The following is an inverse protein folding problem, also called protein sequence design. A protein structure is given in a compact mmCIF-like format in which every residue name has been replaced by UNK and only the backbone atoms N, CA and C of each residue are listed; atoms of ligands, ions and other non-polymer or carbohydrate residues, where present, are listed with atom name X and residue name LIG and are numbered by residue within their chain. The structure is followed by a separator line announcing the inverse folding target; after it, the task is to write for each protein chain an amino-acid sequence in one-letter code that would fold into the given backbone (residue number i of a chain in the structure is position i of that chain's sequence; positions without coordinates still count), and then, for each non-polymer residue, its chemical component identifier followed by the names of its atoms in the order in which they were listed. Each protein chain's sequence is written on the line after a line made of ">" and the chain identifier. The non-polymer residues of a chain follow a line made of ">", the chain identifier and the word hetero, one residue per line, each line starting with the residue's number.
data_IF_246471105784
#
_entry.id   IF_246471105784
#
_cell.length_a   1.000
_cell.length_b   1.000
_cell.length_c   1.000
_cell.angle_alpha   90.00
_cell.angle_beta   90.00
_cell.angle_gamma   90.00
#
_symmetry.space_group_name_H-M   'P 1'
#
loop_
_entity.id
_entity.type
_entity.pdbx_description
1 polymer ?
#
# COMPACT_ATOMS: atom_id res chain seq x y z
N UNK A 1 -16.03 -7.85 13.34
CA UNK A 1 -15.97 -7.10 13.63
C UNK A 1 -15.27 -6.23 12.70
N UNK A 2 -15.94 -5.07 12.09
CA UNK A 2 -15.73 -4.00 11.06
C UNK A 2 -14.41 -3.16 11.57
N UNK A 3 -13.28 -3.02 11.53
CA UNK A 3 -12.42 -2.26 11.21
C UNK A 3 -12.73 -1.21 9.98
N UNK A 4 -12.90 -0.10 10.31
CA UNK A 4 -13.18 0.50 9.33
C UNK A 4 -11.95 1.03 8.68
N UNK A 5 -11.38 1.15 7.00
CA UNK A 5 -10.17 1.27 6.96
C UNK A 5 -9.25 1.98 8.12
N UNK A 6 -9.97 3.52 8.25
CA UNK A 6 -8.88 3.91 8.84
C UNK A 6 -7.89 4.05 10.14
N UNK A 7 -8.26 2.61 10.70
CA UNK A 7 -7.66 2.02 11.63
C UNK A 7 -6.49 1.45 11.62
N UNK A 8 -6.53 0.73 10.15
CA UNK A 8 -5.10 0.21 9.89
C UNK A 8 -4.03 1.28 9.45
N UNK A 9 -4.89 2.42 8.68
CA UNK A 9 -3.60 3.15 8.13
C UNK A 9 -2.78 4.22 9.87
N UNK A 10 -3.54 4.29 10.97
CA UNK A 10 -3.18 4.76 12.03
C UNK A 10 -1.96 3.76 12.83
N UNK A 11 -2.58 2.48 12.56
CA UNK A 11 -1.75 1.21 13.14
C UNK A 11 -0.13 1.19 12.28
N UNK A 12 -0.13 2.14 11.15
CA UNK A 12 1.35 1.77 10.28
C UNK A 12 2.23 3.30 10.04
N UNK A 13 0.91 4.06 10.14
CA UNK A 13 1.63 5.25 9.50
C UNK A 13 1.70 6.69 10.90
N UNK A 14 0.92 6.33 11.67
CA UNK A 14 0.06 7.04 13.02
C UNK A 14 -0.39 8.40 12.63
N UNK A 15 -1.04 7.84 11.46
CA UNK A 15 -1.94 9.58 11.47
C UNK A 15 -3.33 8.10 10.36
N UNK A 16 -4.16 9.52 10.66
CA UNK A 16 -5.58 9.02 9.92
C UNK A 16 -6.08 9.92 8.94
N UNK A 17 -6.78 9.49 7.66
CA UNK A 17 -7.45 9.74 6.77
C UNK A 17 -8.83 10.97 7.57
N UNK A 18 -8.45 12.16 7.50
CA UNK A 18 -9.86 13.24 7.94
C UNK A 18 -10.85 12.77 7.06
N UNK A 19 -11.18 11.75 6.59
CA UNK A 19 -12.76 11.69 6.10
C UNK A 19 -13.10 12.73 4.99
N UNK A 20 -12.79 13.88 4.59
CA UNK A 20 -13.19 14.32 3.63
C UNK A 20 -12.50 13.88 2.20
N UNK A 21 -13.48 14.20 1.66
CA UNK A 21 -13.18 13.92 0.15
C UNK A 21 -11.69 14.74 -0.43
N UNK A 22 -11.04 13.86 -0.32
CA UNK A 22 -9.62 14.51 -0.78
C UNK A 22 -9.30 15.35 -2.48
N UNK A 23 -10.20 14.03 -3.15
CA UNK A 23 -10.61 14.55 -4.79
C UNK A 23 -11.06 15.76 -4.43
N UNK A 24 -11.78 16.13 -4.11
CA UNK A 24 -12.60 17.76 -4.50
C UNK A 24 -11.72 18.45 -3.54
N UNK A 25 -10.94 18.28 -2.87
CA UNK A 25 -10.09 19.43 -1.94
C UNK A 25 -9.07 19.72 -2.90
N UNK A 26 -8.55 18.64 -3.88
CA UNK A 26 -7.40 19.28 -4.41
C UNK A 26 -7.87 19.02 -6.09
N UNK A 27 -8.72 19.40 -6.42
CA UNK A 27 -9.98 19.58 -7.80
C UNK A 27 -9.44 20.51 -8.53
N UNK A 28 -9.12 20.24 -10.16
CA UNK A 28 -8.31 20.98 -11.00
C UNK A 28 -6.77 21.48 -10.81
N UNK A 29 -6.11 20.96 -9.75
CA UNK A 29 -4.64 20.65 -9.88
C UNK A 29 -4.16 19.55 -10.54
N UNK A 30 -2.98 20.03 -11.19
CA UNK A 30 -2.30 18.86 -12.08
C UNK A 30 -1.98 18.00 -11.00
N UNK A 31 -1.84 16.80 -11.39
CA UNK A 31 -1.24 15.66 -10.95
C UNK A 31 0.45 15.37 -11.34
N UNK A 32 1.11 16.04 -10.16
CA UNK A 32 2.76 15.77 -10.61
C UNK A 32 2.57 14.54 -9.44
N UNK A 33 3.48 13.98 -9.59
CA UNK A 33 3.79 12.64 -8.56
C UNK A 33 5.08 13.00 -7.92
N UNK A 34 6.40 13.17 -8.91
CA UNK A 34 7.57 13.81 -8.18
C UNK A 34 7.14 14.66 -7.74
N UNK A 35 6.74 16.09 -7.60
CA UNK A 35 6.37 17.05 -6.79
C UNK A 35 5.65 17.43 -5.73
N UNK A 36 4.56 16.04 -5.80
CA UNK A 36 3.94 16.09 -4.89
C UNK A 36 4.05 14.94 -3.48
N UNK A 37 5.28 14.53 -4.11
CA UNK A 37 6.17 13.25 -3.42
C UNK A 37 7.44 14.18 -2.88
N UNK A 38 7.86 14.88 -3.33
CA UNK A 38 9.38 15.68 -3.00
C UNK A 38 8.92 16.89 -2.09
N UNK A 39 6.95 17.72 -1.92
CA UNK A 39 6.73 18.37 -0.94
C UNK A 39 7.09 17.37 0.72
N UNK A 40 6.38 16.57 0.22
CA UNK A 40 5.93 15.30 1.49
C UNK A 40 7.63 15.05 1.99
N UNK A 41 8.37 15.11 1.51
CA UNK A 41 9.94 14.77 1.52
C UNK A 41 10.61 15.63 2.42
N UNK A 42 10.61 16.88 1.88
CA UNK A 42 11.11 17.95 2.19
C UNK A 42 10.36 18.66 3.71
N UNK A 43 8.97 18.80 3.96
CA UNK A 43 8.12 18.99 5.06
C UNK A 43 8.64 17.73 6.36
N UNK A 44 8.67 16.27 5.60
CA UNK A 44 9.04 15.60 7.02
C UNK A 44 10.34 15.97 7.48
N UNK A 45 11.21 16.31 6.34
CA UNK A 45 12.65 16.60 7.50
C UNK A 45 12.86 17.76 7.98
N UNK A 46 11.96 18.75 8.25
CA UNK A 46 11.25 19.44 8.50
C UNK A 46 11.05 19.46 10.18
N UNK A 47 9.76 18.93 10.01
CA UNK A 47 8.94 18.38 11.19
C UNK A 47 9.48 17.06 12.48
N UNK A 48 9.77 15.93 11.68
CA UNK A 48 10.53 14.53 12.04
C UNK A 48 12.42 14.18 11.10
N UNK A 49 13.10 14.93 12.04
CA UNK A 49 14.26 14.73 11.82
C UNK A 49 14.74 13.17 11.51
N UNK A 50 14.20 12.18 12.58
CA UNK A 50 13.97 10.79 13.30
C UNK A 50 13.65 10.28 12.26
N UNK A 51 13.56 9.83 11.02
CA UNK A 51 13.42 8.98 9.56
C UNK A 51 12.38 7.67 9.86
N UNK A 52 12.00 7.71 11.22
CA UNK A 52 10.99 6.13 11.59
C UNK A 52 9.59 6.90 11.90
N UNK A 53 8.37 6.06 11.44
CA UNK A 53 7.15 6.45 11.93
C UNK A 53 7.13 6.22 13.76
N UNK A 54 6.71 6.88 14.24
CA UNK A 54 6.13 7.05 15.76
C UNK A 54 5.25 5.74 16.10
N UNK A 55 4.71 4.47 15.40
CA UNK A 55 4.00 3.27 15.87
C UNK A 55 5.14 2.44 15.65
N UNK A 56 4.30 1.44 16.85
CA UNK A 56 5.80 0.44 16.98
C UNK A 56 5.73 -0.96 15.61
N UNK A 57 4.31 -1.08 14.82
CA UNK A 57 4.01 -1.56 13.55
C UNK A 57 5.19 -1.09 12.57
N UNK A 58 5.00 0.30 11.95
CA UNK A 58 5.81 1.09 11.70
C UNK A 58 7.08 0.95 11.76
N UNK A 59 7.39 0.80 12.51
CA UNK A 59 9.03 1.14 13.23
C UNK A 59 9.65 -0.30 12.77
N UNK A 60 8.61 -2.10 12.99
CA UNK A 60 9.03 -2.82 12.58
C UNK A 60 9.25 -2.93 11.61
N UNK A 61 8.22 -2.77 10.64
CA UNK A 61 8.43 -2.61 9.17
C UNK A 61 9.36 -1.77 8.81
N UNK A 62 9.48 -0.47 9.15
CA UNK A 62 10.95 0.30 8.48
C UNK A 62 12.38 -0.58 8.91
N UNK A 63 12.45 -1.12 10.08
CA UNK A 63 13.45 -2.30 10.36
C UNK A 63 13.93 -3.44 9.38
N UNK A 64 12.76 -3.79 8.95
CA UNK A 64 12.83 -5.44 8.25
C UNK A 64 13.26 -4.71 6.89
N UNK A 65 12.51 -3.59 6.36
CA UNK A 65 13.46 -3.12 4.91
C UNK A 65 14.45 -2.70 5.23
N UNK A 66 15.22 -1.99 6.09
CA UNK A 66 16.32 -1.61 6.69
C UNK A 66 17.35 -3.06 6.60
N UNK A 67 17.10 -4.66 6.95
CA UNK A 67 17.92 -5.20 7.12
C UNK A 67 17.44 -6.40 6.10
N UNK A 68 16.98 -6.44 5.02
CA UNK A 68 16.58 -6.96 3.70
C UNK A 68 17.30 -6.02 2.86
N UNK A 69 16.98 -4.67 2.86
CA UNK A 69 18.18 -3.81 1.75
C UNK A 69 19.85 -4.56 2.28
N UNK A 70 19.79 -4.17 3.19
CA UNK A 70 21.31 -4.88 3.48
C UNK A 70 21.89 -5.85 3.02
N UNK A 71 21.16 -7.34 3.31
CA UNK A 71 20.93 -8.45 3.01
C UNK A 71 21.45 -8.46 1.46
N UNK A 72 20.64 -7.17 0.68
CA UNK A 72 20.57 -7.38 -0.87
C UNK A 72 21.63 -7.04 -1.71
N UNK A 73 22.78 -5.98 -0.34
CA UNK A 73 23.81 -5.52 -0.89
C UNK A 73 23.31 -3.87 -1.62
N UNK A 74 22.20 -3.33 -0.92
CA UNK A 74 21.80 -2.17 -0.64
C UNK A 74 21.94 -1.40 0.19
N UNK A 75 23.04 -0.52 0.49
CA UNK A 75 23.27 0.53 1.67
C UNK A 75 21.78 0.28 2.12
N UNK A 76 21.33 0.54 3.31
CA UNK A 76 20.32 1.30 3.48
C UNK A 76 20.64 2.72 4.42
N UNK A 77 21.25 3.35 4.14
CA UNK A 77 21.95 4.97 4.66
C UNK A 77 21.04 5.80 4.55
N UNK A 78 20.05 6.61 5.18
CA UNK A 78 19.11 7.85 4.86
C UNK A 78 18.04 6.73 4.40
N UNK A 79 17.65 5.89 4.67
CA UNK A 79 16.14 5.43 4.14
C UNK A 79 15.43 6.09 4.89
N UNK A 80 13.92 6.36 4.28
CA UNK A 80 12.94 7.25 5.02
C UNK A 80 11.66 6.22 4.79
N UNK A 81 10.85 5.84 5.97
CA UNK A 81 9.33 5.82 5.84
C UNK A 81 8.36 6.65 6.25
N UNK A 82 7.28 7.34 5.53
CA UNK A 82 6.83 9.02 5.56
C UNK A 82 5.38 7.92 5.47
N UNK A 83 4.38 8.84 5.92
CA UNK A 83 3.27 8.43 5.88
C UNK A 83 2.64 9.70 4.59
N UNK A 84 1.80 9.62 3.61
CA UNK A 84 1.30 10.34 2.83
C UNK A 84 -0.34 10.50 2.67
N UNK A 85 -1.01 10.00 3.96
CA UNK A 85 -2.44 10.35 4.70
C UNK A 85 -2.99 11.06 4.40
N UNK A 86 -3.85 11.61 3.51
CA UNK A 86 -4.06 13.35 3.74
C UNK A 86 -3.79 14.18 2.64
N UNK A 87 -2.82 13.73 2.35
CA UNK A 87 -2.00 14.75 1.47
C UNK A 87 -2.41 14.64 -0.54
N UNK A 88 -1.84 15.34 -1.03
CA UNK A 88 -2.03 15.43 -2.21
C UNK A 88 -1.27 14.01 -3.11
N UNK A 89 -0.42 13.46 -2.14
CA UNK A 89 0.21 12.18 -2.74
C UNK A 89 -0.74 11.05 -2.81
N UNK A 90 -1.20 10.96 -1.55
CA UNK A 90 -2.89 10.23 -1.50
C UNK A 90 -3.76 10.38 -2.47
N UNK A 91 -4.41 11.77 -2.62
CA UNK A 91 -5.38 12.19 -3.18
C UNK A 91 -5.57 11.42 -4.57
N UNK A 92 -4.38 11.98 -4.84
CA UNK A 92 -4.19 11.93 -6.45
C UNK A 92 -3.67 10.44 -7.14
N UNK A 93 -2.58 9.87 -6.07
CA UNK A 93 -2.05 8.76 -6.51
C UNK A 93 -1.91 7.44 -5.63
N UNK A 94 -3.26 7.51 -4.77
CA UNK A 94 -3.80 6.16 -3.83
C UNK A 94 -2.49 5.71 -2.92
N UNK A 95 -1.70 6.52 -2.46
CA UNK A 95 -0.58 6.24 -1.56
C UNK A 95 -1.01 6.46 -0.49
N UNK A 96 -1.04 5.70 0.56
CA UNK A 96 -1.07 6.09 2.22
C UNK A 96 0.30 6.25 2.97
N UNK A 97 1.20 5.73 2.37
CA UNK A 97 2.42 6.39 3.02
C UNK A 97 3.66 6.10 1.67
N UNK A 98 5.39 6.20 1.83
CA UNK A 98 6.18 5.72 1.06
C UNK A 98 7.42 5.58 1.84
N UNK A 99 8.13 4.35 1.22
CA UNK A 99 10.04 4.41 1.62
C UNK A 99 10.57 4.72 0.26
N UNK A 100 11.58 6.00 0.79
CA UNK A 100 12.41 6.46 0.44
C UNK A 100 13.39 6.38 0.33
N UNK A 101 14.73 6.60 -0.90
CA UNK A 101 15.96 6.22 -0.32
C UNK A 101 16.75 7.31 -0.79
N UNK A 102 16.95 8.46 -0.76
CA UNK A 102 17.53 9.11 -1.08
C UNK A 102 18.56 9.15 -2.49
N UNK A 103 19.50 8.29 -2.53
CA UNK A 103 20.41 7.67 -3.30
C UNK A 103 20.07 7.11 -4.49
N UNK A 104 18.72 6.69 -4.48
CA UNK A 104 18.14 5.74 -5.77
C UNK A 104 17.25 7.03 -6.22
N UNK A 105 16.83 8.27 -5.95
CA UNK A 105 15.76 9.29 -6.51
C UNK A 105 15.99 9.10 -8.17
N UNK A 106 15.14 9.02 -8.88
CA UNK A 106 13.87 9.22 -8.71
C UNK A 106 12.94 7.63 -7.73
N UNK A 107 13.63 6.97 -7.72
CA UNK A 107 13.02 5.39 -7.45
C UNK A 107 12.83 4.85 -5.89
N UNK A 108 11.44 5.35 -5.82
CA UNK A 108 11.05 5.50 -4.48
C UNK A 108 9.68 4.17 -3.93
N UNK A 109 9.21 3.49 -3.37
CA UNK A 109 8.16 2.62 -3.00
C UNK A 109 6.98 3.38 -2.54
N UNK A 110 5.73 3.19 -3.05
CA UNK A 110 4.46 3.73 -2.42
C UNK A 110 4.14 2.51 -1.71
N UNK A 111 3.46 2.76 -0.52
CA UNK A 111 2.09 2.15 -0.06
C UNK A 111 1.06 2.50 -0.17
N UNK A 112 0.26 1.18 -0.21
CA UNK A 112 -1.39 1.70 0.07
C UNK A 112 -1.90 0.55 0.85
N UNK A 113 -2.40 1.26 1.85
CA UNK A 113 -3.15 0.40 2.82
C UNK A 113 -4.48 -0.03 2.53
N UNK A 114 -4.87 -1.22 3.03
CA UNK A 114 -5.88 -1.92 2.56
C UNK A 114 -6.30 -2.94 4.14
N UNK A 115 -7.80 -2.26 4.82
CA UNK A 115 -7.97 -3.07 5.73
C UNK A 115 -8.76 -4.17 5.38
N UNK A 116 -8.69 -5.30 5.08
CA UNK A 116 -8.77 -6.61 4.72
C UNK A 116 -8.55 -8.09 5.69
N UNK A 117 -9.85 -8.32 6.37
CA UNK A 117 -9.50 -9.24 7.96
C UNK A 117 -8.34 -10.86 6.46
N UNK A 118 -8.00 -11.53 7.34
CA UNK A 118 -7.36 -12.67 6.79
C UNK A 118 -7.71 -13.53 6.41
N UNK A 119 -9.25 -13.86 6.95
CA UNK A 119 -10.12 -15.06 5.89
C UNK A 119 -10.24 -14.28 5.12
N UNK A 120 -10.62 -13.07 4.78
CA UNK A 120 -11.18 -12.20 3.79
C UNK A 120 -9.87 -12.45 2.43
N UNK A 121 -9.07 -11.97 3.00
CA UNK A 121 -7.75 -12.28 2.40
C UNK A 121 -7.46 -13.28 1.74
N UNK A 122 -7.02 -14.82 2.06
CA UNK A 122 -7.31 -15.83 1.90
C UNK A 122 -8.34 -16.08 1.31
N UNK A 123 -9.11 -16.17 0.95
CA UNK A 123 -10.69 -16.39 0.80
C UNK A 123 -10.58 -15.74 -1.06
N UNK A 124 -10.41 -14.75 -1.38
CA UNK A 124 -9.54 -13.87 -2.40
C UNK A 124 -8.27 -14.50 -3.04
N UNK A 125 -7.24 -15.00 -1.90
CA UNK A 125 -6.39 -15.49 -2.69
C UNK A 125 -6.47 -17.02 -3.61
N UNK A 126 -7.19 -17.63 -2.55
CA UNK A 126 -7.96 -19.12 -3.48
C UNK A 126 -8.39 -18.88 -4.49
N UNK A 127 -9.54 -18.14 -4.29
CA UNK A 127 -10.15 -17.89 -5.29
C UNK A 127 -9.54 -17.59 -6.98
N UNK A 128 -7.86 -16.35 -6.90
CA UNK A 128 -7.52 -16.41 -7.85
C UNK A 128 -6.96 -17.09 -8.57
N UNK A 129 -6.17 -18.31 -7.37
CA UNK A 129 -5.57 -19.10 -7.55
C UNK A 129 -6.52 -20.29 -8.54
N UNK A 130 -7.46 -20.48 -8.24
CA UNK A 130 -8.67 -21.08 -9.09
C UNK A 130 -9.09 -20.66 -10.38
N UNK A 131 -8.80 -19.69 -10.43
CA UNK A 131 -8.87 -18.69 -11.91
C UNK A 131 -7.80 -18.92 -12.49
N UNK A 132 -6.45 -19.15 -12.25
CA UNK A 132 -4.96 -19.13 -12.87
C UNK A 132 -4.29 -20.11 -13.70
N UNK A 133 -4.51 -19.97 -14.81
CA UNK A 133 -4.06 -21.13 -15.78
C UNK A 133 -2.53 -21.01 -15.47
N UNK A 134 -2.07 -21.21 -14.64
CA UNK A 134 -0.37 -20.89 -14.72
C UNK A 134 0.07 -22.30 -13.58
N UNK A 135 1.06 -22.57 -13.71
CA UNK A 135 2.10 -23.69 -12.91
C UNK A 135 2.21 -23.07 -11.11
N UNK A 136 2.37 -21.76 -11.00
CA UNK A 136 2.57 -21.19 -10.26
C UNK A 136 1.94 -19.68 -9.58
N UNK A 137 1.33 -19.34 -8.66
CA UNK A 137 0.79 -17.75 -8.41
C UNK A 137 1.56 -17.45 -7.65
N UNK A 138 2.56 -16.03 -8.15
CA UNK A 138 3.15 -15.41 -7.27
C UNK A 138 2.46 -14.31 -6.42
N UNK A 139 3.37 -14.01 -5.50
CA UNK A 139 3.51 -12.87 -4.72
C UNK A 139 3.17 -11.66 -5.66
N UNK A 140 4.03 -11.33 -6.10
CA UNK A 140 3.78 -10.15 -7.92
C UNK A 140 2.64 -10.36 -8.14
N UNK A 141 2.33 -11.22 -8.43
CA UNK A 141 0.15 -11.72 -9.46
C UNK A 141 -0.59 -11.19 -7.96
N UNK A 142 -0.34 -11.82 -6.75
CA UNK A 142 -0.94 -11.67 -5.98
C UNK A 142 -1.29 -9.78 -5.80
N UNK A 143 0.14 -9.05 -5.52
CA UNK A 143 0.04 -8.05 -5.16
C UNK A 143 -0.96 -7.09 -6.21
N UNK A 144 -0.50 -7.47 -7.78
CA UNK A 144 -1.31 -7.05 -8.94
C UNK A 144 -3.20 -7.28 -8.66
N UNK A 145 -3.39 -8.07 -8.38
CA UNK A 145 -4.93 -8.22 -8.19
C UNK A 145 -5.49 -7.57 -6.86
N UNK A 146 -4.66 -8.00 -5.82
CA UNK A 146 -5.38 -7.24 -4.72
C UNK A 146 -5.34 -5.25 -5.12
N UNK A 147 -4.23 -4.91 -5.59
CA UNK A 147 -5.02 -3.82 -6.25
C UNK A 147 -5.84 -3.73 -6.97
N UNK A 148 -6.32 -4.12 -8.18
CA UNK A 148 -7.47 -4.05 -9.27
C UNK A 148 -8.28 -4.32 -7.72
N UNK A 149 -8.32 -5.67 -7.23
CA UNK A 149 -9.47 -5.47 -5.78
C UNK A 149 -9.98 -4.75 -5.14
N UNK A 150 -8.66 -3.61 -4.32
CA UNK A 150 -8.93 -3.05 -4.15
C UNK A 150 -9.87 -1.36 -4.75
N UNK A 151 -9.49 -1.35 -5.78
CA UNK A 151 -9.61 -0.33 -6.79
C UNK A 151 -11.08 -0.60 -7.57
N UNK A 152 -11.26 -1.60 -7.66
CA UNK A 152 -12.21 -2.33 -8.49
C UNK A 152 -13.74 -2.21 -7.23
N UNK A 153 -13.10 -2.16 -5.91
CA UNK A 153 -14.51 -2.53 -4.83
C UNK A 153 -15.21 -1.38 -4.61
N UNK A 154 -14.33 -0.33 -4.91
CA UNK A 154 -15.03 1.09 -4.36
C UNK A 154 -15.96 1.18 -5.30
N UNK A 155 -16.01 1.36 -6.85
CA UNK A 155 -16.32 1.38 -7.78
C UNK A 155 -17.56 0.61 -7.80
N UNK A 156 -17.62 -0.84 -7.61
CA UNK A 156 -18.25 -1.46 -7.33
C UNK A 156 -19.35 -1.49 -6.34
N UNK A 157 -19.24 -1.37 -5.13
CA UNK A 157 -20.01 -0.38 -4.05
C UNK A 157 -20.61 0.47 -4.40
N UNK A 158 -20.00 1.45 -5.36
CA UNK A 158 -20.97 2.80 -5.13
C UNK A 158 -22.56 2.38 -6.35
N UNK A 159 -21.85 1.07 -7.29
CA UNK A 159 -22.54 1.08 -8.00
C UNK A 159 -23.36 -0.13 -8.04
N UNK A 160 -23.33 -0.64 -6.80
CA UNK A 160 -24.22 -1.77 -6.34
C UNK A 160 -25.17 -1.28 -4.74
N UNK A 161 -24.83 -0.24 -4.01
CA UNK A 161 -25.67 0.25 -2.90
C UNK A 161 -26.45 -0.56 -2.51
N UNK A 162 -27.56 -0.66 -3.44
CA UNK A 162 -29.04 -1.76 -2.82
C UNK A 162 -28.32 -3.01 -2.17
N UNK A 163 -27.54 -3.91 -2.48
CA UNK A 163 -27.49 -4.94 -1.78
C UNK A 163 -26.64 -5.30 -0.61
N UNK A 164 -26.07 -4.17 -0.10
CA UNK A 164 -25.78 -3.82 1.32
C UNK A 164 -26.85 -4.23 1.79
N UNK A 165 -27.93 -3.48 2.12
CA UNK A 165 -29.56 -3.37 2.98
C UNK A 165 -30.08 -4.34 3.16
N UNK A 166 -29.43 -5.58 2.17
CA UNK A 166 -30.09 -6.92 1.77
C UNK A 166 -29.91 -7.82 2.48
N UNK A 167 -28.44 -7.62 3.36
CA UNK A 167 -27.68 -8.78 3.30
C UNK A 167 -27.20 -9.89 3.18
N UNK A 168 -27.01 -9.40 1.75
CA UNK A 168 -25.95 -10.29 1.16
C UNK A 168 -24.77 -10.15 1.86
N UNK A 169 -23.84 -11.01 1.77
CA UNK A 169 -22.14 -11.17 2.29
C UNK A 169 -21.88 -9.94 1.68
N UNK A 170 -21.14 -8.92 2.61
CA UNK A 170 -20.22 -7.98 2.06
C UNK A 170 -19.01 -8.24 1.48
N UNK A 171 -18.47 -9.76 0.86
CA UNK A 171 -17.61 -10.06 0.53
C UNK A 171 -17.99 -10.88 -0.38
N UNK A 172 -18.00 -10.54 -1.66
CA UNK A 172 -17.56 -11.57 -2.72
C UNK A 172 -16.38 -11.38 -3.60
N UNK A 173 -16.15 -12.67 -3.48
CA UNK A 173 -14.35 -12.84 -4.50
C UNK A 173 -15.10 -12.60 -5.96
N UNK A 174 -14.75 -11.36 -6.29
CA UNK A 174 -14.88 -10.80 -7.15
C UNK A 174 -13.72 -10.59 -8.38
N UNK A 175 -13.58 -10.75 -9.57
CA UNK A 175 -12.68 -11.06 -10.43
C UNK A 175 -12.62 -9.64 -11.38
N UNK A 176 -11.80 -8.79 -10.52
CA UNK A 176 -11.66 -7.35 -11.27
C UNK A 176 -10.71 -7.30 -12.56
N UNK A 177 -10.11 -8.31 -12.73
CA UNK A 177 -8.98 -8.76 -14.22
C UNK A 177 -10.06 -7.88 -15.18
N UNK A 178 -10.88 -8.19 -15.39
CA UNK A 178 -11.75 -7.40 -16.45
C UNK A 178 -12.06 -6.62 -16.71
N UNK A 179 -12.49 -5.87 -15.41
CA UNK A 179 -13.08 -4.35 -15.13
C UNK A 179 -11.94 -3.38 -14.91
N UNK A 180 -10.60 -3.42 -14.28
CA UNK A 180 -9.98 -2.70 -13.92
C UNK A 180 -8.71 -2.99 -14.76
N UNK A 181 -8.44 -1.82 -15.83
CA UNK A 181 -7.31 -1.64 -16.98
C UNK A 181 -6.28 -1.38 -16.22
N UNK A 182 -6.21 -0.74 -15.35
CA UNK A 182 -4.80 -0.44 -14.67
C UNK A 182 -4.21 -1.48 -14.32
N UNK A 183 -3.03 -1.14 -14.65
CA UNK A 183 -1.73 -2.44 -13.63
C UNK A 183 -0.99 -1.86 -12.75
N UNK A 184 -0.43 -2.42 -12.13
CA UNK A 184 -0.03 -1.72 -10.93
C UNK A 184 1.26 -1.47 -11.16
N UNK A 185 1.81 -0.24 -10.53
CA UNK A 185 3.65 -0.29 -10.80
C UNK A 185 3.93 -1.08 -10.33
N UNK A 186 5.34 -1.36 -10.38
CA UNK A 186 6.03 -2.72 -9.61
C UNK A 186 6.33 -2.33 -8.47
N UNK A 187 6.72 -0.75 -8.06
CA UNK A 187 7.16 -0.37 -6.83
C UNK A 187 5.63 0.49 -5.95
N UNK A 188 4.67 -0.03 -6.66
CA UNK A 188 3.58 0.14 -5.62
C UNK A 188 2.61 -1.34 -5.02
N UNK A 189 2.66 -1.05 -3.57
CA UNK A 189 2.42 -2.43 -2.45
C UNK A 189 1.45 -1.73 -2.16
N UNK A 190 0.54 -3.00 -1.72
CA UNK A 190 -0.92 -3.08 -1.12
C UNK A 190 -0.67 -3.56 0.05
N UNK A 191 -0.57 -3.00 0.92
CA UNK A 191 -0.22 -3.83 2.35
C UNK A 191 -1.60 -3.93 3.38
N UNK A 192 -1.83 -4.91 4.17
CA UNK A 192 -3.25 -5.42 4.32
C UNK A 192 -2.36 -5.71 5.82
N UNK A 193 -3.72 -5.71 6.93
CA UNK A 193 -3.68 -6.23 8.57
C UNK A 193 -2.53 -7.69 8.60
N UNK A 194 -3.03 -8.98 7.00
CA UNK A 194 -2.00 -9.67 7.33
C UNK A 194 -0.69 -9.68 6.95
N UNK A 195 -0.36 -8.56 6.33
CA UNK A 195 1.30 -8.52 5.99
C UNK A 195 2.14 -7.95 7.29
N UNK A 196 1.58 -7.63 8.19
CA UNK A 196 2.12 -7.20 9.20
C UNK A 196 1.48 -7.56 10.55
N UNK A 197 0.67 -8.67 10.76
CA UNK A 197 0.33 -9.25 11.90
C UNK A 197 1.30 -10.17 12.42
N UNK A 198 2.31 -10.80 11.92
CA UNK A 198 3.38 -10.98 12.63
C UNK A 198 4.69 -10.84 12.42
N UNK A 199 5.82 -11.40 13.02
CA UNK A 199 6.86 -10.97 12.62
C UNK A 199 7.64 -11.08 11.29
N UNK A 200 7.42 -12.40 11.06
CA UNK A 200 7.67 -13.42 9.45
C UNK A 200 6.98 -12.39 8.54
N UNK A 201 5.84 -12.34 8.70
CA UNK A 201 4.57 -11.67 7.64
C UNK A 201 5.85 -10.41 6.78
N UNK A 202 5.53 -10.06 8.25
CA UNK A 202 6.92 -7.92 8.69
C UNK A 202 8.13 -8.65 7.21
N UNK A 203 8.58 -9.79 7.57
CA UNK A 203 9.69 -9.69 6.72
C UNK A 203 9.94 -10.13 5.48
N UNK A 204 8.63 -11.36 5.27
CA UNK A 204 8.01 -11.48 4.08
C UNK A 204 7.65 -10.19 3.21
N UNK A 205 7.13 -9.13 3.84
CA UNK A 205 6.73 -7.94 3.03
C UNK A 205 7.84 -7.20 2.65
N UNK A 206 8.68 -7.08 3.69
CA UNK A 206 9.82 -6.24 3.58
C UNK A 206 10.83 -6.93 2.80
N UNK A 207 10.89 -8.04 2.25
CA UNK A 207 11.91 -8.15 1.60
C UNK A 207 11.48 -8.50 -0.16
N UNK A 208 10.00 -7.52 -0.24
CA UNK A 208 9.68 -7.60 -1.82
C UNK A 208 9.74 -5.78 -2.07
N UNK A 209 9.38 -5.16 -1.02
CA UNK A 209 10.54 -3.67 -1.05
C UNK A 209 11.76 -3.96 -1.12
N UNK A 210 12.04 -4.32 -0.60
CA UNK A 210 13.86 -4.56 -0.57
C UNK A 210 14.50 -4.74 -2.01
N UNK A 211 13.88 -6.17 -2.42
CA UNK A 211 14.13 -6.75 -4.02
C UNK A 211 13.88 -5.29 -5.11
N UNK A 212 12.86 -4.72 -4.77
CA UNK A 212 12.51 -3.76 -5.57
C UNK A 212 13.51 -2.93 -5.73
N UNK A 213 14.08 -2.32 -4.54
CA UNK A 213 15.44 -1.17 -4.41
C UNK A 213 16.35 -1.70 -4.93
N UNK A 214 16.73 -3.20 -4.78
CA UNK A 214 18.25 -3.94 -5.36
C UNK A 214 18.19 -3.82 -6.91
N UNK A 215 17.10 -4.27 -7.30
CA UNK A 215 16.62 -4.30 -8.74
C UNK A 215 17.39 -2.80 -9.28
N UNK A 216 16.67 -1.98 -8.81
CA UNK A 216 16.43 -0.22 -9.39
C UNK A 216 18.04 -0.01 -8.95
N UNK A 217 18.55 -0.60 -7.89
CA UNK A 217 19.98 -0.42 -7.36
C UNK A 217 20.95 -0.42 -8.56
N UNK A 218 20.83 -1.27 -9.54
CA UNK A 218 22.01 -1.61 -10.66
C UNK A 218 21.86 -1.41 -11.82
#
# INVERSE_FOLDING_TARGET
>A
MSTRGFDFEREIFNCRSSGEDLKERYKGEEADFGSDVLTIIEESRTKHPDKHPDCNKGRSLYYHVEVELNKLGVESSGLIFLPTVDTKADAKHQTDGLFFLPRLFPYLVTIDAFSIGFRELVSLRDFWISKFEGEVYSEVQFQSDLFRFKSGLAKWQKDNKKSSEEGAPLFVPLDFREYVVSIRPENHFVLTPPHVGTCRRRREFANMVARYFAKVSR
#
